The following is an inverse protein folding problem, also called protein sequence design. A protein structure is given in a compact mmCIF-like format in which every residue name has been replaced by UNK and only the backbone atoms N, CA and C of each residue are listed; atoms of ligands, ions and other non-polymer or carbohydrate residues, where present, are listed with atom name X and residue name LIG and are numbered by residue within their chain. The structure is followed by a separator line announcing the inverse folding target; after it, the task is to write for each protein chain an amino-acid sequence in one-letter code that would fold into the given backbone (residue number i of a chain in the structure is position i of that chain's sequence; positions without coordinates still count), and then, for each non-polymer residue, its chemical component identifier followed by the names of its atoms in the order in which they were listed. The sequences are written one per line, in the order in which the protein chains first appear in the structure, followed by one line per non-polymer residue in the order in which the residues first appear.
data_IF_870537910638
#
_entry.id   IF_870537910638
#
_cell.length_a   1.000
_cell.length_b   1.000
_cell.length_c   1.000
_cell.angle_alpha   90.00
_cell.angle_beta   90.00
_cell.angle_gamma   90.00
#
_symmetry.space_group_name_H-M   'P 1'
#
loop_
_entity.id
_entity.type
_entity.pdbx_description
1 polymer ?
#
# COMPACT_ATOMS: atom_id res chain seq x y z
N UNK A 1 -0.93 8.00 6.72
CA UNK A 1 -1.82 6.98 5.92
C UNK A 1 -1.75 7.40 4.31
N UNK A 2 -1.56 6.69 3.66
CA UNK A 2 -1.23 6.62 2.21
C UNK A 2 -2.04 6.00 1.11
N UNK A 3 -2.28 6.26 0.26
CA UNK A 3 -3.62 5.67 -0.65
C UNK A 3 -2.92 5.26 -1.85
N UNK A 4 -3.07 3.85 -1.91
CA UNK A 4 -2.19 3.70 -3.09
C UNK A 4 -2.98 2.75 -4.08
N UNK A 5 -3.12 2.78 -5.78
CA UNK A 5 -3.97 2.35 -5.88
C UNK A 5 -3.72 0.63 -6.08
N UNK A 6 -5.03 -0.28 -6.48
CA UNK A 6 -4.30 -1.91 -7.27
C UNK A 6 -3.07 -1.92 -7.41
N UNK A 7 -3.44 -1.12 -8.79
CA UNK A 7 -2.86 -0.56 -10.16
C UNK A 7 -1.12 -0.62 -9.72
N UNK A 8 -0.83 1.09 -8.83
CA UNK A 8 0.24 1.00 -8.48
C UNK A 8 1.11 -0.08 -7.73
N UNK A 9 0.67 -0.23 -6.97
CA UNK A 9 0.89 -1.77 -5.91
C UNK A 9 0.90 -2.76 -6.76
N UNK A 10 0.32 -3.00 -8.15
CA UNK A 10 0.77 -3.68 -9.10
C UNK A 10 2.32 -3.53 -9.36
N UNK A 11 2.07 -2.51 -10.12
CA UNK A 11 3.48 -2.04 -10.96
C UNK A 11 4.67 -1.88 -10.04
N UNK A 12 4.62 -0.96 -9.07
CA UNK A 12 5.87 -1.27 -8.06
C UNK A 12 5.27 -1.76 -7.03
N UNK A 13 5.19 -2.58 -6.74
CA UNK A 13 5.21 -3.21 -5.55
C UNK A 13 6.21 -2.78 -4.59
N UNK A 14 7.62 -3.37 -4.76
CA UNK A 14 8.71 -3.35 -4.07
C UNK A 14 8.90 -1.95 -3.45
N UNK A 15 8.56 -0.85 -4.14
CA UNK A 15 8.77 0.32 -3.46
C UNK A 15 7.54 0.67 -2.63
N UNK A 16 6.45 0.04 -2.94
CA UNK A 16 5.22 -0.25 -1.83
C UNK A 16 5.55 -0.68 -0.38
N UNK A 17 6.16 -1.88 -0.60
CA UNK A 17 6.66 -2.42 0.35
C UNK A 17 8.05 -2.22 1.04
N UNK A 18 8.51 -1.47 0.81
CA UNK A 18 9.99 -0.64 1.04
C UNK A 18 9.21 0.77 1.88
N UNK A 19 8.32 1.62 1.92
CA UNK A 19 7.43 1.98 2.59
C UNK A 19 6.91 1.82 3.84
N UNK A 20 6.15 0.52 3.38
CA UNK A 20 5.36 -0.36 4.64
C UNK A 20 6.65 -0.65 5.50
N UNK A 21 7.62 -1.59 5.51
CA UNK A 21 9.01 -1.50 6.07
C UNK A 21 9.94 -0.29 6.67
N UNK A 22 9.52 0.61 6.20
CA UNK A 22 9.81 1.87 6.72
C UNK A 22 9.02 2.44 7.69
N UNK A 23 8.10 1.48 8.55
CA UNK A 23 6.77 2.02 8.82
C UNK A 23 5.66 2.75 8.77
N UNK A 24 5.85 2.85 7.26
CA UNK A 24 4.06 3.87 6.55
C UNK A 24 3.46 2.57 6.88
N UNK A 25 1.87 2.72 7.29
CA UNK A 25 0.67 2.64 7.09
C UNK A 25 0.02 2.63 5.40
N UNK A 26 -0.59 1.77 4.23
CA UNK A 26 -0.61 2.25 3.31
C UNK A 26 -2.07 1.51 3.16
N UNK A 27 -2.82 2.40 2.54
CA UNK A 27 -4.41 2.09 1.79
C UNK A 27 -3.91 1.30 0.95
N UNK A 28 -4.78 0.33 0.04
CA UNK A 28 -4.97 0.14 -0.65
C UNK A 28 -6.35 0.13 -1.43
N UNK A 29 -6.19 0.79 -2.56
CA UNK A 29 -7.81 1.19 -3.18
C UNK A 29 -8.10 0.74 -4.36
N UNK A 30 -9.12 0.32 -4.90
CA UNK A 30 -9.81 -0.36 -6.33
C UNK A 30 -10.68 1.26 -6.65
N UNK A 31 -10.16 1.83 -7.78
CA UNK A 31 -11.68 2.74 -8.22
C UNK A 31 -11.57 3.67 -7.40
N UNK A 32 -10.49 4.07 -6.54
CA UNK A 32 -10.94 5.02 -5.61
C UNK A 32 -11.36 4.74 -4.42
N UNK A 33 -12.21 3.43 -3.84
CA UNK A 33 -12.62 3.08 -2.41
C UNK A 33 -11.50 1.87 -1.98
N UNK A 34 -11.06 2.51 -0.52
CA UNK A 34 -10.33 1.37 0.32
C UNK A 34 -10.94 -0.05 0.10
N UNK A 35 -10.07 -0.63 0.07
CA UNK A 35 -10.06 -2.06 -0.50
C UNK A 35 -9.01 -3.15 0.90
N UNK A 36 -8.18 -2.78 1.24
CA UNK A 36 -7.35 -3.37 1.88
C UNK A 36 -5.91 -2.46 2.72
N UNK A 37 -5.56 -2.96 3.40
CA UNK A 37 -4.67 -2.28 3.87
C UNK A 37 -3.23 -3.15 4.43
N UNK A 38 -2.47 -2.45 4.21
CA UNK A 38 -0.06 -3.49 4.26
C UNK A 38 0.34 -2.52 5.42
N UNK A 39 0.20 -3.27 6.45
CA UNK A 39 1.06 -2.88 7.47
C UNK A 39 2.11 -3.75 7.86
N UNK A 40 3.04 -3.27 8.40
CA UNK A 40 4.32 -3.80 8.65
C UNK A 40 4.23 -5.06 9.77
N UNK A 41 4.73 -5.97 9.51
CA UNK A 41 4.05 -7.18 10.64
C UNK A 41 5.40 -7.07 12.26
N UNK A 42 5.02 -7.07 13.01
CA UNK A 42 5.80 -7.22 14.42
C UNK A 42 5.66 -8.57 15.57
#
# INVERSE_FOLDING_TARGET
MTDVSIRDLRNHGGEVIDLVIGGQDIVITRSGRPVAQIVPLR
#
